data_IF_612651451573
#
_entry.id   IF_612651451573
#
_cell.length_a   1.000
_cell.length_b   1.000
_cell.length_c   1.000
_cell.angle_alpha   90.00
_cell.angle_beta   90.00
_cell.angle_gamma   90.00
#
_symmetry.space_group_name_H-M   'P 1'
#
loop_
_entity.id
_entity.type
_entity.pdbx_description
1 polymer ?
#
# COMPACT_ATOMS: atom_id res chain seq x y z
N UNK A 1 5.20 18.12 4.73
CA UNK A 1 5.72 17.46 4.07
C UNK A 1 5.06 16.21 3.56
N UNK A 2 4.36 16.01 2.21
CA UNK A 2 3.52 15.04 1.55
C UNK A 2 4.33 13.45 1.35
N UNK A 3 3.49 12.37 2.12
CA UNK A 3 4.30 11.48 2.86
C UNK A 3 4.06 10.75 1.13
N UNK A 4 4.98 9.97 0.40
CA UNK A 4 4.59 9.07 -0.65
C UNK A 4 4.69 7.95 -0.38
N UNK A 5 4.13 6.41 -1.01
CA UNK A 5 4.54 5.29 -1.10
C UNK A 5 4.33 5.03 -2.42
N UNK A 6 5.76 3.95 -2.94
CA UNK A 6 5.92 3.46 -4.13
C UNK A 6 5.01 2.11 -4.50
N UNK A 7 3.73 1.88 -5.20
CA UNK A 7 3.40 0.92 -5.49
C UNK A 7 4.06 0.19 -6.43
N UNK A 8 4.57 -0.94 -6.70
CA UNK A 8 5.28 -1.81 -7.17
C UNK A 8 4.09 -2.14 -8.51
N UNK A 9 3.17 -2.76 -8.17
CA UNK A 9 2.23 -2.91 -9.14
C UNK A 9 1.64 -1.66 -10.41
N UNK A 10 1.69 -0.69 -9.96
CA UNK A 10 1.42 0.40 -10.89
C UNK A 10 3.09 1.10 -10.89
N UNK A 11 4.26 0.82 -10.59
CA UNK A 11 5.52 1.61 -10.57
C UNK A 11 5.21 2.66 -10.50
N UNK A 12 4.56 3.45 -9.46
CA UNK A 12 4.80 4.57 -8.86
C UNK A 12 4.01 5.20 -7.95
N UNK A 13 4.82 6.60 -7.30
CA UNK A 13 4.71 7.26 -6.17
C UNK A 13 3.23 7.57 -6.21
N UNK A 14 2.08 6.90 -4.95
CA UNK A 14 0.96 7.70 -4.92
C UNK A 14 0.90 8.31 -3.43
N UNK A 15 0.46 9.25 -3.23
CA UNK A 15 0.70 10.19 -1.97
C UNK A 15 -0.30 8.95 -0.66
N UNK A 16 0.21 8.83 0.56
CA UNK A 16 -0.42 8.37 1.73
C UNK A 16 -1.76 8.35 2.00
N UNK A 17 -2.22 9.70 1.69
CA UNK A 17 -4.04 9.87 1.91
C UNK A 17 -4.55 9.12 0.61
N UNK A 18 -4.05 9.05 -1.10
CA UNK A 18 -4.90 8.33 -2.08
C UNK A 18 -4.47 7.11 -2.01
N UNK A 19 -3.66 6.38 -1.47
CA UNK A 19 -2.89 5.01 -0.75
C UNK A 19 -4.48 4.44 -0.10
N UNK A 20 -4.42 5.47 1.26
CA UNK A 20 -5.62 5.31 2.30
C UNK A 20 -7.02 4.92 2.05
N UNK A 21 -7.28 5.77 1.23
CA UNK A 21 -8.62 6.32 0.59
C UNK A 21 -9.29 5.05 0.06
N UNK A 22 -7.79 4.65 -1.13
CA UNK A 22 -8.25 3.22 -1.88
C UNK A 22 -8.14 1.93 -1.01
N UNK A 23 -7.41 2.57 -0.22
CA UNK A 23 -7.67 0.47 1.02
C UNK A 23 -8.84 0.80 1.42
N UNK A 24 -9.05 1.80 1.89
CA UNK A 24 -10.50 1.69 2.99
C UNK A 24 -11.21 1.62 1.72
N UNK A 25 -12.05 1.73 0.82
CA UNK A 25 -13.13 1.40 -0.36
C UNK A 25 -12.51 0.07 -0.62
N UNK A 26 -11.68 -0.52 -0.74
CA UNK A 26 -11.61 -1.82 -1.35
C UNK A 26 -12.33 -2.53 0.13
N UNK A 27 -11.92 -1.98 1.52
CA UNK A 27 -12.23 -3.02 2.62
C UNK A 27 -13.65 -2.71 2.91
N UNK A 28 -14.79 -1.47 2.15
CA UNK A 28 -15.70 -1.60 2.62
C UNK A 28 -16.63 -2.18 1.16
N UNK A 29 -15.76 -2.18 0.03
CA UNK A 29 -16.49 -3.29 -0.74
C UNK A 29 -15.31 -4.12 -1.41
N UNK A 30 -15.70 -5.47 -0.41
CA UNK A 30 -15.03 -6.76 -0.68
C UNK A 30 -15.36 -7.41 -2.10
N UNK A 31 -16.13 -7.62 -3.06
CA UNK A 31 -16.73 -8.01 -3.99
C UNK A 31 -16.19 -7.36 -5.48
N UNK A 32 -15.99 -6.39 -5.15
CA UNK A 32 -15.35 -5.85 -6.30
C UNK A 32 -14.33 -5.93 -6.98
N UNK A 33 -14.03 -6.23 -8.15
CA UNK A 33 -12.98 -6.17 -8.52
C UNK A 33 -12.24 -4.79 -9.44
N UNK A 34 -10.74 -4.98 -8.62
CA UNK A 34 -9.90 -3.63 -9.11
C UNK A 34 -9.00 -4.37 -10.22
N UNK A 35 -8.58 -3.26 -11.28
CA UNK A 35 -7.37 -4.08 -12.03
C UNK A 35 -6.07 -4.41 -11.83
N UNK A 36 -5.73 -3.82 -10.51
CA UNK A 36 -4.49 -4.29 -9.61
C UNK A 36 -4.96 -4.23 -8.84
N UNK A 37 -3.94 -4.82 -7.84
CA UNK A 37 -3.73 -4.97 -6.82
C UNK A 37 -2.49 -3.76 -5.69
N UNK A 38 -2.62 -4.02 -4.67
CA UNK A 38 -1.57 -3.03 -3.94
C UNK A 38 0.27 -3.52 -4.68
N UNK A 39 -0.24 -5.00 -4.78
CA UNK A 39 1.22 -5.82 -5.12
C UNK A 39 1.27 -6.50 -5.97
N UNK A 40 -0.14 -6.81 -6.77
CA UNK A 40 -0.78 -7.33 -7.64
C UNK A 40 -0.60 -7.41 -8.69
N UNK A 41 -0.52 -6.98 -10.22
CA UNK A 41 -0.47 -6.34 -11.38
C UNK A 41 -1.66 -7.12 -12.01
N UNK A 42 -2.23 -7.94 -11.72
CA UNK A 42 -3.37 -8.69 -12.32
C UNK A 42 -4.50 -7.91 -11.47
N UNK A 43 -6.16 -8.13 -11.76
CA UNK A 43 -7.36 -7.98 -11.09
C UNK A 43 -7.33 -8.94 -9.96
N UNK A 44 -8.00 -7.88 -9.28
CA UNK A 44 -7.83 -8.43 -7.70
C UNK A 44 -9.20 -7.68 -7.40
N UNK A 45 -9.71 -8.88 -5.86
CA UNK A 45 -10.83 -7.89 -5.37
C UNK A 45 -10.77 -6.93 -4.35
N UNK A 46 -11.27 -6.85 -3.73
CA UNK A 46 -11.77 -5.90 -2.38
C UNK A 46 -11.16 -6.40 -1.59
N UNK A 47 -11.45 -7.73 -1.37
CA UNK A 47 -10.99 -9.10 -0.51
C UNK A 47 -9.77 -9.48 -0.54
N UNK A 48 -9.00 -9.63 -1.51
CA UNK A 48 -7.64 -9.89 -1.54
C UNK A 48 -6.89 -8.57 -1.41
N UNK A 49 -7.14 -7.00 -1.81
CA UNK A 49 -6.32 -6.34 -1.65
C UNK A 49 -6.38 -5.82 0.22
N UNK A 50 -7.59 -5.87 0.55
CA UNK A 50 -7.39 -6.35 2.29
C UNK A 50 -6.73 -7.37 2.85
N UNK A 51 -6.30 -7.91 2.36
CA UNK A 51 -5.27 -9.19 2.53
C UNK A 51 -3.95 -8.37 2.24
N UNK A 52 -3.70 -8.15 1.14
CA UNK A 52 -2.11 -7.33 0.58
C UNK A 52 -2.10 -6.62 1.57
N UNK A 53 -2.87 -5.56 2.40
CA UNK A 53 -2.91 -4.31 3.17
C UNK A 53 -2.46 -5.04 4.44
N UNK A 54 -2.56 -6.20 4.81
CA UNK A 54 -2.78 -6.73 6.04
C UNK A 54 -1.03 -7.71 6.15
N UNK A 55 -1.03 -8.53 5.44
CA UNK A 55 0.64 -8.42 5.22
C UNK A 55 1.37 -7.37 4.88
N UNK A 56 1.21 -6.58 3.76
CA UNK A 56 2.23 -5.30 4.01
C UNK A 56 1.95 -4.53 5.43
N UNK A 57 0.85 -4.65 6.33
CA UNK A 57 1.51 -4.06 8.01
C UNK A 57 2.25 -5.12 8.49
N UNK A 58 2.00 -6.64 8.48
CA UNK A 58 3.13 -7.82 9.28
C UNK A 58 4.68 -7.31 8.68
N UNK A 59 4.63 -7.06 7.37
CA UNK A 59 6.06 -6.63 7.10
C UNK A 59 7.03 -5.66 7.60
N UNK A 60 6.03 -4.57 7.21
CA UNK A 60 6.34 -3.29 8.40
C UNK A 60 6.75 -3.58 9.80
N UNK A 61 5.74 -4.21 10.57
CA UNK A 61 6.46 -4.46 11.64
C UNK A 61 7.51 -5.28 12.14
N UNK A 62 7.71 -6.43 11.36
CA UNK A 62 8.84 -7.23 10.72
C UNK A 62 10.18 -6.40 10.90
N UNK A 63 10.45 -5.26 9.89
CA UNK A 63 11.37 -4.50 9.59
C UNK A 63 11.55 -3.51 10.32
N UNK A 64 10.74 -3.39 11.87
CA UNK A 64 10.96 -2.09 12.39
C UNK A 64 11.13 -1.08 12.41
N UNK A 65 10.25 -0.83 11.19
CA UNK A 65 10.74 0.80 10.65
C UNK A 65 10.43 1.39 11.51
N UNK A 66 10.84 2.65 11.97
CA UNK A 66 10.34 3.82 13.36
C UNK A 66 9.01 4.47 12.74
N UNK A 67 8.11 4.85 12.61
CA UNK A 67 6.95 5.66 12.21
C UNK A 67 7.08 6.23 11.54
N UNK A 68 7.95 7.28 11.80
CA UNK A 68 8.77 8.64 11.60
C UNK A 68 9.28 8.94 10.07
N UNK A 69 10.15 7.22 9.75
CA UNK A 69 10.91 6.90 8.60
C UNK A 69 9.99 5.90 7.89
N UNK A 70 8.73 5.98 7.77
CA UNK A 70 7.92 4.93 6.92
C UNK A 70 7.09 5.73 5.50
N UNK A 71 8.39 5.33 4.43
CA UNK A 71 7.35 6.41 2.92
C UNK A 71 8.93 7.21 2.99
N UNK A 72 9.89 7.27 3.65
CA UNK A 72 10.82 8.21 2.92
C UNK A 72 11.75 7.23 2.10
N UNK A 73 11.73 7.86 0.91
CA UNK A 73 13.24 7.40 0.12
C UNK A 73 14.30 6.67 0.96
N UNK A 74 14.92 5.56 0.75
CA UNK A 74 15.90 4.50 1.57
C UNK A 74 17.33 5.48 1.55
N UNK A 75 17.57 6.35 0.54
CA UNK A 75 18.13 7.17 -0.01
C UNK A 75 18.65 8.61 1.08
N UNK A 76 17.99 8.94 1.89
CA UNK A 76 18.31 9.41 2.85
C UNK A 76 18.53 9.25 4.36
N UNK A 77 18.97 7.82 4.34
CA UNK A 77 20.01 7.62 5.71
C UNK A 77 21.06 6.75 5.40
N UNK A 78 22.05 7.22 4.42
CA UNK A 78 23.19 7.52 4.54
C UNK A 78 23.81 8.76 5.00
#
# INVERSE_FOLDING_TARGET
MTRTIYLPALERSVTLRAYNAAVRHAIDHPELEYKHGLTSWWSTTGAEIRSQFREGIHDRINQRTPYQLRGTPHELYT
#
